data_IF_342257885265
#
_entry.id   IF_342257885265
#
_cell.length_a   1.000
_cell.length_b   1.000
_cell.length_c   1.000
_cell.angle_alpha   90.00
_cell.angle_beta   90.00
_cell.angle_gamma   90.00
#
_symmetry.space_group_name_H-M   'P 1'
#
loop_
_entity.id
_entity.type
_entity.pdbx_description
1 polymer ?
#
# COMPACT_ATOMS: atom_id res chain seq x y z
N UNK A 1 -47.44 -2.79 -29.45
CA UNK A 1 -47.47 -1.92 -27.84
C UNK A 1 -46.56 -0.98 -27.98
N UNK A 2 -47.20 0.21 -28.57
CA UNK A 2 -46.69 1.57 -28.34
C UNK A 2 -46.75 2.24 -27.22
N UNK A 3 -45.66 2.18 -25.97
CA UNK A 3 -45.67 2.36 -24.71
C UNK A 3 -45.19 4.09 -24.73
N UNK A 4 -46.56 4.71 -24.23
CA UNK A 4 -46.39 6.37 -25.06
C UNK A 4 -45.56 7.11 -24.13
N UNK A 5 -44.74 7.78 -25.25
CA UNK A 5 -43.68 8.39 -24.94
C UNK A 5 -43.94 9.65 -23.93
N UNK A 6 -45.65 10.10 -23.57
CA UNK A 6 -45.66 11.26 -22.73
C UNK A 6 -45.33 10.79 -20.77
N UNK A 7 -45.65 9.18 -20.89
CA UNK A 7 -44.94 9.30 -19.25
C UNK A 7 -43.46 8.89 -19.38
N UNK A 8 -42.38 9.31 -20.13
CA UNK A 8 -41.20 9.45 -19.79
C UNK A 8 -40.70 10.45 -19.86
N UNK A 9 -41.49 11.90 -19.90
CA UNK A 9 -41.13 13.52 -19.83
C UNK A 9 -41.33 13.53 -18.49
N UNK A 10 -42.46 13.20 -18.07
CA UNK A 10 -43.26 13.22 -16.58
C UNK A 10 -42.41 12.93 -15.50
N UNK A 11 -41.51 11.13 -15.57
CA UNK A 11 -40.71 10.95 -14.83
C UNK A 11 -39.28 12.12 -14.63
N UNK A 12 -38.64 12.22 -16.28
CA UNK A 12 -37.59 13.15 -16.18
C UNK A 12 -37.50 14.40 -14.95
N UNK A 13 -38.67 14.83 -15.48
CA UNK A 13 -39.40 16.42 -14.61
C UNK A 13 -39.42 16.33 -13.19
N UNK A 14 -39.97 15.14 -12.84
CA UNK A 14 -40.21 14.85 -11.74
C UNK A 14 -39.01 14.26 -10.94
N UNK A 15 -37.69 13.80 -11.41
CA UNK A 15 -36.41 13.07 -10.94
C UNK A 15 -35.31 14.61 -11.11
N UNK A 16 -35.77 15.53 -11.77
CA UNK A 16 -35.37 16.74 -11.79
C UNK A 16 -35.11 17.71 -10.78
N UNK A 17 -36.26 17.71 -10.22
CA UNK A 17 -37.09 18.48 -9.59
C UNK A 17 -36.68 17.94 -8.24
N UNK A 18 -36.71 16.57 -7.94
CA UNK A 18 -36.37 15.96 -6.62
C UNK A 18 -34.71 15.97 -6.59
N UNK A 19 -34.13 16.07 -7.87
CA UNK A 19 -32.54 15.84 -7.82
C UNK A 19 -32.05 17.25 -7.22
N UNK A 20 -32.67 18.72 -7.83
CA UNK A 20 -32.44 19.75 -7.39
C UNK A 20 -33.17 20.32 -6.13
N UNK A 21 -33.94 19.76 -5.22
CA UNK A 21 -34.74 19.84 -4.36
C UNK A 21 -33.26 19.58 -3.00
N UNK A 22 -33.26 18.09 -3.64
CA UNK A 22 -31.97 17.25 -2.79
C UNK A 22 -30.88 18.28 -2.57
N UNK A 23 -30.62 18.61 -3.78
CA UNK A 23 -28.88 19.51 -3.87
C UNK A 23 -28.92 20.57 -3.04
N UNK A 24 -30.22 21.29 -3.13
CA UNK A 24 -30.47 22.84 -2.22
C UNK A 24 -30.94 22.48 -1.08
N UNK A 25 -30.73 21.55 -0.36
CA UNK A 25 -30.89 21.12 1.19
C UNK A 25 -29.79 20.47 1.47
N UNK A 26 -28.65 20.45 1.03
CA UNK A 26 -27.36 20.42 1.51
C UNK A 26 -26.88 20.94 2.03
N UNK A 27 -26.48 21.37 3.46
CA UNK A 27 -25.88 22.99 3.73
C UNK A 27 -24.96 23.48 3.38
N UNK A 28 -24.89 24.03 2.34
CA UNK A 28 -23.37 24.53 2.28
C UNK A 28 -22.26 24.36 3.08
N UNK A 29 -21.09 24.07 3.16
CA UNK A 29 -20.40 23.85 4.62
C UNK A 29 -19.95 25.67 4.22
N UNK A 30 -20.27 26.39 5.58
CA UNK A 30 -19.85 27.83 5.81
C UNK A 30 -18.93 27.97 5.84
N UNK A 31 -17.71 28.26 5.10
CA UNK A 31 -16.38 28.61 5.50
C UNK A 31 -15.60 27.83 4.92
N UNK A 32 -15.61 28.14 3.34
CA UNK A 32 -14.15 27.06 2.43
C UNK A 32 -12.86 27.81 3.45
N UNK A 33 -12.86 27.73 4.65
CA UNK A 33 -11.22 28.30 4.94
C UNK A 33 -10.10 27.85 4.40
N UNK A 34 -9.74 28.96 3.22
CA UNK A 34 -8.19 28.34 2.35
C UNK A 34 -7.47 28.13 3.04
N UNK A 35 -6.47 27.63 3.59
CA UNK A 35 -5.36 27.62 4.30
C UNK A 35 -4.63 27.84 3.07
N UNK A 36 -3.60 28.82 3.96
CA UNK A 36 -2.61 29.56 3.46
C UNK A 36 -1.61 28.86 2.51
N UNK A 37 -1.22 29.25 1.82
CA UNK A 37 -0.58 27.98 1.08
C UNK A 37 0.91 27.65 2.08
N UNK A 38 1.50 28.71 2.34
CA UNK A 38 2.53 28.00 4.12
C UNK A 38 1.98 26.91 4.84
N UNK A 39 0.41 27.23 5.04
CA UNK A 39 0.30 26.16 6.04
C UNK A 39 -0.12 25.08 5.19
N UNK A 40 -0.70 24.65 3.82
CA UNK A 40 -0.52 23.69 2.94
C UNK A 40 1.18 23.09 3.26
N UNK A 41 1.49 24.05 2.38
CA UNK A 41 3.32 23.36 2.30
C UNK A 41 4.10 22.98 3.57
N UNK A 42 3.95 23.52 5.10
CA UNK A 42 3.81 22.93 6.24
C UNK A 42 3.46 21.57 6.62
N UNK A 43 2.17 21.44 6.14
CA UNK A 43 1.55 20.01 6.86
C UNK A 43 1.97 19.22 5.72
N UNK A 44 2.18 19.79 4.37
CA UNK A 44 2.87 18.60 2.98
C UNK A 44 4.06 17.97 3.47
N UNK A 45 5.11 19.09 4.16
CA UNK A 45 6.34 18.59 4.49
C UNK A 45 6.19 18.05 5.86
N UNK A 46 5.42 18.00 6.69
CA UNK A 46 5.08 17.22 7.88
C UNK A 46 4.53 15.71 7.82
N UNK A 47 3.59 15.61 6.57
CA UNK A 47 3.29 14.20 6.07
C UNK A 47 4.53 13.73 5.29
N UNK A 48 5.04 14.20 4.43
CA UNK A 48 6.00 13.94 3.73
C UNK A 48 7.14 13.48 5.05
N UNK A 49 7.70 14.15 5.62
CA UNK A 49 8.75 13.86 6.80
C UNK A 49 7.86 12.31 7.88
N UNK A 50 7.10 11.92 8.26
CA UNK A 50 6.10 11.35 9.01
C UNK A 50 6.00 10.09 8.06
N UNK A 51 6.05 10.14 6.76
CA UNK A 51 5.74 8.90 5.89
C UNK A 51 7.29 8.44 5.53
N UNK A 52 8.19 9.32 5.79
CA UNK A 52 9.73 8.43 5.41
C UNK A 52 9.82 8.33 6.39
N UNK A 53 9.68 8.71 8.06
CA UNK A 53 10.21 7.80 8.94
C UNK A 53 9.33 6.53 9.04
N UNK A 54 8.21 6.97 9.11
CA UNK A 54 7.42 5.64 9.14
C UNK A 54 7.87 4.51 7.98
N UNK A 55 8.62 4.44 7.06
CA UNK A 55 8.92 4.23 5.90
C UNK A 55 10.41 3.24 6.16
N UNK A 56 10.99 3.80 7.14
CA UNK A 56 12.57 3.77 7.40
C UNK A 56 12.16 2.97 8.56
N UNK A 57 11.27 2.84 9.36
CA UNK A 57 11.02 2.28 10.79
C UNK A 57 10.48 0.57 10.30
N UNK A 58 10.58 0.42 9.02
CA UNK A 58 9.62 -0.92 8.50
C UNK A 58 10.05 -1.29 7.61
N UNK A 59 11.55 -1.41 7.49
CA UNK A 59 12.26 -2.53 6.94
C UNK A 59 13.49 -3.15 7.24
N UNK A 60 13.13 -4.54 6.94
CA UNK A 60 13.94 -5.59 7.53
C UNK A 60 15.16 -5.37 5.80
N UNK A 61 16.26 -5.49 6.73
CA UNK A 61 17.78 -5.19 5.19
C UNK A 61 18.29 -6.68 6.09
N UNK A 62 18.31 -7.18 5.10
CA UNK A 62 19.38 -8.53 5.06
C UNK A 62 20.40 -8.27 3.79
N UNK A 63 21.82 -8.80 4.10
CA UNK A 63 22.93 -9.36 2.86
C UNK A 63 22.00 -10.67 2.54
N UNK A 64 22.48 -10.51 1.02
CA UNK A 64 21.80 -11.86 0.20
C UNK A 64 23.14 -12.35 -0.73
N UNK A 65 22.97 -12.92 -0.91
CA UNK A 65 23.99 -13.72 -1.79
C UNK A 65 23.47 -13.61 -3.42
N UNK A 66 24.36 -13.80 -4.02
CA UNK A 66 23.80 -13.60 -5.53
C UNK A 66 22.76 -14.75 -6.32
N UNK A 67 23.37 -15.88 -5.11
CA UNK A 67 22.85 -17.41 -5.50
C UNK A 67 20.90 -16.85 -5.58
N UNK A 68 20.45 -16.28 -4.91
CA UNK A 68 18.84 -16.16 -4.40
C UNK A 68 18.71 -14.76 -5.53
N UNK A 69 17.54 -15.70 -6.83
CA UNK A 69 16.78 -14.92 -7.72
C UNK A 69 15.18 -14.44 -6.93
N UNK A 70 14.88 -13.16 -7.38
CA UNK A 70 13.97 -13.04 -7.08
C UNK A 70 12.99 -13.51 -6.65
N UNK A 71 12.39 -14.71 -7.65
CA UNK A 71 11.73 -15.47 -7.47
C UNK A 71 11.29 -16.56 -6.17
N UNK A 72 12.67 -17.01 -5.80
CA UNK A 72 13.08 -17.97 -4.55
C UNK A 72 13.10 -17.45 -3.38
N UNK A 73 13.76 -15.80 -3.59
CA UNK A 73 13.29 -15.16 -2.57
C UNK A 73 12.06 -14.98 -1.87
N UNK A 74 10.85 -14.65 -3.22
CA UNK A 74 9.83 -14.64 -2.77
C UNK A 74 8.88 -15.58 -1.91
N UNK A 75 9.40 -16.72 -2.56
CA UNK A 75 8.68 -18.05 -2.38
C UNK A 75 9.27 -18.70 -0.90
N UNK A 76 10.36 -18.26 -0.43
CA UNK A 76 11.19 -18.71 1.02
C UNK A 76 10.39 -17.63 1.57
N UNK A 77 10.40 -16.19 1.72
CA UNK A 77 9.63 -15.44 2.39
C UNK A 77 7.87 -16.04 2.58
N UNK A 78 7.75 -16.54 1.88
CA UNK A 78 5.81 -16.66 1.83
C UNK A 78 6.18 -18.41 2.69
N UNK A 79 7.44 -19.18 2.73
CA UNK A 79 6.97 -20.65 3.64
C UNK A 79 7.49 -20.13 4.82
N UNK A 80 8.26 -18.68 4.90
CA UNK A 80 8.03 -18.25 6.83
C UNK A 80 7.25 -17.60 6.91
N UNK A 81 6.06 -17.70 6.45
CA UNK A 81 5.45 -16.82 6.72
C UNK A 81 5.34 -15.12 7.07
N UNK A 82 6.08 -14.93 6.01
CA UNK A 82 6.68 -13.77 5.88
C UNK A 82 5.68 -13.11 4.97
N UNK A 83 5.07 -11.61 5.76
CA UNK A 83 4.05 -10.93 5.00
C UNK A 83 4.81 -9.28 4.75
N UNK A 84 4.23 -9.25 3.53
CA UNK A 84 5.71 -8.00 3.20
C UNK A 84 4.77 -6.88 2.04
N UNK A 85 4.73 -5.90 2.13
CA UNK A 85 3.99 -4.39 1.72
C UNK A 85 5.42 -4.64 0.37
N UNK A 86 6.34 -4.54 0.32
CA UNK A 86 6.87 -4.13 -0.68
C UNK A 86 7.86 -5.07 -0.78
N UNK A 87 8.98 -5.67 -1.56
CA UNK A 87 10.00 -5.69 -1.98
C UNK A 87 10.83 -5.57 -3.23
N UNK A 88 11.51 -3.92 -2.48
CA UNK A 88 12.30 -3.74 -3.42
C UNK A 88 13.09 -4.77 -3.99
N UNK A 89 13.95 -4.26 -5.84
CA UNK A 89 14.77 -5.05 -6.09
C UNK A 89 16.12 -5.38 -5.21
N UNK A 90 16.28 -6.63 -5.61
CA UNK A 90 17.75 -6.79 -4.55
C UNK A 90 19.24 -5.93 -5.48
N UNK A 91 19.46 -5.20 -4.56
CA UNK A 91 20.76 -4.11 -4.91
C UNK A 91 21.91 -4.43 -3.75
N UNK A 92 23.29 -4.51 -4.52
CA UNK A 92 24.24 -4.36 -4.00
C UNK A 92 24.37 -5.00 -2.50
N UNK A 93 24.10 -6.63 -2.90
CA UNK A 93 24.05 -7.60 -2.19
C UNK A 93 23.57 -7.49 -0.89
N UNK A 94 22.14 -6.96 -1.05
CA UNK A 94 21.42 -6.74 -0.13
C UNK A 94 19.65 -7.08 -0.59
N UNK A 95 18.87 -7.53 0.45
CA UNK A 95 17.38 -7.55 0.23
C UNK A 95 16.85 -6.88 1.36
N UNK A 96 15.90 -5.85 0.86
CA UNK A 96 15.21 -5.30 1.70
C UNK A 96 13.27 -5.68 1.98
N UNK A 97 12.76 -5.50 2.25
CA UNK A 97 11.81 -5.77 2.80
C UNK A 97 11.11 -5.05 3.43
N UNK A 98 9.94 -4.17 2.85
CA UNK A 98 8.86 -3.62 3.67
C UNK A 98 8.21 -3.78 4.45
N UNK A 99 8.21 -3.65 5.27
CA UNK A 99 6.71 -4.14 6.44
C UNK A 99 6.32 -3.59 6.84
N UNK A 100 4.43 -3.10 6.46
CA UNK A 100 3.44 -2.24 7.08
C UNK A 100 3.22 -2.64 8.47
N UNK A 101 3.54 -3.65 8.56
CA UNK A 101 2.76 -4.11 10.25
C UNK A 101 4.03 -4.13 10.85
N UNK A 102 3.79 -4.14 12.33
CA UNK A 102 4.62 -3.90 13.51
C UNK A 102 5.09 -5.28 14.12
N UNK A 103 3.83 -6.27 13.66
CA UNK A 103 4.38 -7.38 14.31
C UNK A 103 4.55 -8.63 13.12
N UNK A 104 4.68 -7.84 11.50
CA UNK A 104 4.90 -8.80 10.96
C UNK A 104 6.59 -8.23 11.03
N UNK A 105 7.10 -7.24 11.11
CA UNK A 105 7.93 -6.60 11.39
C UNK A 105 9.15 -7.86 11.86
N UNK A 106 8.56 -7.33 13.23
CA UNK A 106 9.40 -7.89 14.60
C UNK A 106 9.22 -9.45 14.39
N UNK A 107 8.19 -10.03 13.65
CA UNK A 107 8.53 -11.62 13.20
C UNK A 107 9.52 -11.78 12.03
N UNK A 108 9.40 -11.32 11.26
CA UNK A 108 10.56 -11.00 10.22
C UNK A 108 12.28 -10.95 10.82
N UNK A 109 12.21 -10.00 11.87
CA UNK A 109 13.51 -9.62 12.34
C UNK A 109 13.94 -10.73 13.08
N UNK A 110 13.06 -11.58 13.40
CA UNK A 110 13.49 -12.55 14.64
C UNK A 110 13.49 -14.13 13.83
N UNK A 111 12.83 -13.89 12.71
CA UNK A 111 13.43 -15.21 11.86
C UNK A 111 14.05 -15.43 10.74
N UNK A 112 14.43 -13.51 10.60
CA UNK A 112 15.98 -14.14 9.24
C UNK A 112 17.15 -13.36 10.01
N UNK A 113 17.77 -14.59 10.21
CA UNK A 113 19.24 -13.87 10.44
C UNK A 113 19.98 -13.22 8.99
N UNK A 114 20.92 -12.89 10.17
CA UNK A 114 22.08 -12.11 9.01
C UNK A 114 22.36 -13.12 8.17
N UNK A 115 22.52 -13.97 8.12
CA UNK A 115 23.12 -14.74 7.37
C UNK A 115 22.14 -15.81 6.61
N UNK A 116 20.63 -15.92 6.76
CA UNK A 116 19.63 -16.52 6.04
C UNK A 116 19.88 -16.51 4.82
N UNK A 117 19.92 -15.48 4.04
CA UNK A 117 20.38 -15.10 2.18
C UNK A 117 21.38 -15.58 2.70
N UNK A 118 22.76 -16.56 2.72
CA UNK A 118 24.10 -17.08 2.42
C UNK A 118 23.09 -18.22 1.17
N UNK A 119 24.40 -18.62 0.33
CA UNK A 119 24.31 -19.17 -0.84
C UNK A 119 24.13 -20.62 -0.48
N UNK A 120 24.70 -21.21 0.80
CA UNK A 120 24.86 -22.70 1.23
C UNK A 120 23.17 -22.61 1.62
N UNK A 121 22.60 -21.80 2.48
CA UNK A 121 21.17 -22.05 2.86
C UNK A 121 19.98 -21.60 1.57
N UNK A 122 20.10 -21.08 0.24
CA UNK A 122 19.72 -21.38 -0.73
C UNK A 122 19.56 -22.52 -1.21
N UNK A 123 21.26 -23.45 -1.35
CA UNK A 123 20.95 -24.56 -1.67
C UNK A 123 20.26 -25.81 -1.04
N UNK A 124 20.26 -25.32 0.57
CA UNK A 124 19.35 -26.30 1.56
C UNK A 124 17.91 -25.71 1.12
N UNK A 125 17.78 -24.92 0.91
CA UNK A 125 16.06 -24.34 0.54
C UNK A 125 15.90 -25.66 -0.83
N UNK A 126 16.33 -25.16 -1.99
CA UNK A 126 16.50 -25.55 -2.90
C UNK A 126 16.35 -27.14 -2.57
N UNK A 127 16.86 -28.02 -2.17
CA UNK A 127 16.78 -29.82 -1.56
C UNK A 127 15.81 -29.78 -0.88
N UNK A 128 15.19 -28.92 -0.15
CA UNK A 128 13.84 -28.90 0.63
C UNK A 128 12.72 -29.30 -0.05
N UNK A 129 12.48 -28.56 -1.68
CA UNK A 129 11.44 -27.78 -2.47
C UNK A 129 11.34 -29.25 -3.32
N UNK A 130 12.52 -30.23 -3.50
CA UNK A 130 12.15 -31.25 -4.16
C UNK A 130 12.61 -32.49 -3.14
#
# INVERSE_FOLDING_TARGET
MHIHSSHFFILSDTIDQCIHHLFNQIPKPSGIHNRSRDAITRRNTNRHIKQIARQQQQTVTRPIDHAWKLHGFKQYLQHKQIRYNRLPEIRKHQGRIQINDIHQYNHAEATLSDDEFSEMNYYKWLNYEH
#
